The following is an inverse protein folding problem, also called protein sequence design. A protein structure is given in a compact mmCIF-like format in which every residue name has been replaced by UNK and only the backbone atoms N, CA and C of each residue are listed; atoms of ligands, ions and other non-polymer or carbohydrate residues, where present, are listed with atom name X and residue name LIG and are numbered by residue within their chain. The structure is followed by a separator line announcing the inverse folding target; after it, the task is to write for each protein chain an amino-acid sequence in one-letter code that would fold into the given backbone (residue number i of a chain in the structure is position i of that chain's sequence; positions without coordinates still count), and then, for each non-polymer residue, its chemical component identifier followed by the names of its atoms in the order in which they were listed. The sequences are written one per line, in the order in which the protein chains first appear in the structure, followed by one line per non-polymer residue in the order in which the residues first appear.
data_IF_523189962391
#
_entry.id   IF_523189962391
#
_cell.length_a   1.000
_cell.length_b   1.000
_cell.length_c   1.000
_cell.angle_alpha   90.00
_cell.angle_beta   90.00
_cell.angle_gamma   90.00
#
_symmetry.space_group_name_H-M   'P 1'
#
loop_
_entity.id
_entity.type
_entity.pdbx_description
1 polymer ?
#
# COMPACT_ATOMS: atom_id res chain seq x y z
N UNK A 1 5.64 6.66 -24.46
CA UNK A 1 4.85 7.26 -23.47
C UNK A 1 4.11 8.66 -23.91
N UNK A 2 2.64 8.21 -24.38
CA UNK A 2 1.99 9.75 -24.22
C UNK A 2 1.45 10.29 -23.13
N UNK A 3 1.79 11.09 -22.88
CA UNK A 3 1.20 11.89 -21.67
C UNK A 3 -0.24 12.12 -21.57
N UNK A 4 -1.48 12.04 -22.43
CA UNK A 4 -2.53 12.33 -22.66
C UNK A 4 -3.51 11.44 -21.71
N UNK A 5 -2.73 9.99 -21.61
CA UNK A 5 -3.47 9.32 -20.76
C UNK A 5 -3.40 9.84 -19.36
N UNK A 6 -2.33 10.73 -18.81
CA UNK A 6 -2.17 10.97 -17.67
C UNK A 6 -2.57 12.48 -17.25
N UNK A 7 -2.58 13.53 -18.26
CA UNK A 7 -2.93 14.65 -18.18
C UNK A 7 -3.76 15.11 -19.47
N UNK A 8 -4.88 15.26 -19.56
CA UNK A 8 -5.54 15.86 -20.74
C UNK A 8 -6.39 17.17 -20.16
N UNK A 9 -6.46 18.06 -20.93
CA UNK A 9 -6.57 19.82 -20.56
C UNK A 9 -8.07 19.69 -20.25
N UNK A 10 -8.95 19.56 -18.98
CA UNK A 10 -10.44 19.92 -18.45
C UNK A 10 -10.81 19.10 -17.53
N UNK A 11 -9.71 18.23 -17.37
CA UNK A 11 -9.93 16.55 -16.94
C UNK A 11 -9.47 16.94 -15.20
N UNK A 12 -10.35 15.93 -14.02
CA UNK A 12 -9.85 16.57 -13.04
C UNK A 12 -9.15 15.20 -12.24
N UNK A 13 -7.95 15.44 -11.73
CA UNK A 13 -7.15 14.33 -11.24
C UNK A 13 -7.21 13.36 -10.71
N UNK A 14 -8.42 13.14 -9.93
CA UNK A 14 -9.10 11.87 -9.63
C UNK A 14 -9.78 10.80 -10.86
N UNK A 15 -9.65 11.38 -11.92
CA UNK A 15 -10.64 10.86 -13.33
C UNK A 15 -9.44 10.66 -14.18
N UNK A 16 -8.26 10.70 -13.69
CA UNK A 16 -6.99 10.10 -14.44
C UNK A 16 -6.12 8.41 -13.69
N UNK A 17 -5.66 8.32 -14.78
CA UNK A 17 -4.81 6.55 -14.29
C UNK A 17 -3.59 7.35 -13.43
N UNK A 18 -3.11 8.30 -13.19
CA UNK A 18 -2.52 8.85 -12.14
C UNK A 18 -3.26 9.04 -11.12
N UNK A 19 -4.38 9.61 -11.03
CA UNK A 19 -4.73 9.80 -9.74
C UNK A 19 -5.79 8.78 -9.20
N UNK A 20 -6.13 8.21 -9.75
CA UNK A 20 -6.41 6.45 -9.60
C UNK A 20 -5.26 5.61 -8.81
N UNK A 21 -4.45 5.81 -9.41
CA UNK A 21 -3.17 5.33 -8.82
C UNK A 21 -2.76 5.70 -7.59
N UNK A 22 -2.75 7.21 -7.24
CA UNK A 22 -2.28 7.72 -5.77
C UNK A 22 -3.83 7.23 -5.29
N UNK A 23 -4.93 7.61 -5.56
CA UNK A 23 -6.19 6.82 -4.69
C UNK A 23 -5.62 5.96 -4.04
N UNK A 24 -5.46 4.83 -4.40
CA UNK A 24 -4.54 3.82 -3.88
C UNK A 24 -3.38 3.73 -3.12
N UNK A 25 -2.66 4.38 -3.28
CA UNK A 25 -1.31 3.95 -2.86
C UNK A 25 -1.49 5.86 -1.59
N UNK A 26 -1.80 6.77 -1.68
CA UNK A 26 -2.11 8.01 -1.08
C UNK A 26 -2.46 7.67 0.32
N UNK A 27 -2.02 8.33 1.55
CA UNK A 27 -2.28 8.49 2.32
C UNK A 27 -0.48 8.14 3.26
N UNK A 28 -0.71 8.70 4.31
CA UNK A 28 0.46 8.53 5.37
C UNK A 28 1.42 7.05 5.90
N UNK A 29 0.61 5.64 5.66
CA UNK A 29 0.71 3.97 6.33
C UNK A 29 0.71 3.53 4.79
N UNK A 30 -0.26 3.47 3.93
CA UNK A 30 -0.40 3.18 2.97
C UNK A 30 0.70 2.33 2.08
N UNK A 31 1.72 3.15 1.83
CA UNK A 31 3.17 2.70 1.25
C UNK A 31 4.14 2.27 2.20
N UNK A 32 4.22 2.51 3.82
CA UNK A 32 5.19 1.60 4.69
C UNK A 32 4.58 0.40 5.17
N UNK A 33 3.13 0.06 4.65
CA UNK A 33 2.31 -1.28 4.91
C UNK A 33 2.99 -2.02 4.07
N UNK A 34 2.68 -2.16 2.51
CA UNK A 34 2.85 -2.36 1.11
C UNK A 34 4.59 -2.57 1.45
N UNK A 35 5.40 -1.70 1.35
CA UNK A 35 6.78 -2.28 1.63
C UNK A 35 7.28 -3.20 3.23
N UNK A 36 6.53 -3.08 4.23
CA UNK A 36 6.35 -4.13 5.02
C UNK A 36 6.27 -5.57 4.13
N UNK A 37 4.99 -5.43 4.07
CA UNK A 37 4.33 -6.96 3.28
C UNK A 37 5.69 -7.32 2.17
N UNK A 38 6.26 -6.44 1.17
CA UNK A 38 7.02 -6.58 0.38
C UNK A 38 8.30 -7.72 0.79
N UNK A 39 9.15 -6.64 2.05
CA UNK A 39 9.88 -7.34 2.43
C UNK A 39 9.63 -9.01 3.09
N UNK A 40 8.51 -8.69 4.42
CA UNK A 40 8.09 -9.69 4.92
C UNK A 40 7.79 -11.06 4.27
N UNK A 41 7.11 -10.82 3.68
CA UNK A 41 5.77 -11.77 2.33
C UNK A 41 5.04 -11.60 3.26
N UNK A 42 5.12 -12.54 4.60
CA UNK A 42 3.46 -12.57 5.24
C UNK A 42 3.57 -11.82 6.59
N UNK A 43 2.96 -11.09 6.90
CA UNK A 43 2.95 -10.43 8.58
C UNK A 43 1.52 -10.47 9.46
N UNK A 44 2.13 -10.18 10.75
CA UNK A 44 0.79 -10.48 11.59
C UNK A 44 0.25 -8.59 12.09
N UNK A 45 -1.69 -8.58 12.54
CA UNK A 45 -1.58 -7.23 13.02
C UNK A 45 -0.75 -6.89 13.97
N UNK A 46 0.08 -7.33 15.18
CA UNK A 46 0.36 -6.86 15.90
C UNK A 46 1.99 -6.76 15.18
N UNK A 47 2.73 -7.30 14.55
CA UNK A 47 4.06 -6.85 13.94
C UNK A 47 3.43 -5.81 13.30
N UNK A 48 2.82 -5.81 12.38
CA UNK A 48 2.58 -3.88 11.93
C UNK A 48 3.20 -3.39 12.97
N UNK A 49 2.20 -3.08 13.80
CA UNK A 49 2.07 -2.31 14.99
C UNK A 49 3.44 -1.86 15.50
N UNK A 50 4.55 -2.94 15.69
CA UNK A 50 5.99 -2.95 16.30
C UNK A 50 6.14 -2.64 15.15
N UNK A 51 6.30 -2.65 13.84
CA UNK A 51 7.61 -2.52 13.03
C UNK A 51 7.74 -1.45 12.77
N UNK A 52 6.09 -0.48 12.49
CA UNK A 52 5.91 0.69 12.30
C UNK A 52 5.95 1.92 13.38
N UNK A 53 5.45 1.82 14.25
CA UNK A 53 5.87 2.10 15.86
C UNK A 53 4.57 3.06 16.14
N UNK A 54 4.73 4.43 15.08
CA UNK A 54 3.46 5.41 15.19
C UNK A 54 2.10 5.19 15.33
N UNK A 55 2.03 4.36 13.94
CA UNK A 55 0.33 4.03 13.75
C UNK A 55 -0.56 3.74 14.82
N UNK A 56 -1.45 3.86 14.99
CA UNK A 56 -2.79 3.76 15.72
C UNK A 56 -2.78 2.50 15.87
N UNK A 57 -3.78 1.60 16.36
CA UNK A 57 -4.33 0.31 16.14
C UNK A 57 -5.55 0.80 15.13
N UNK A 58 -5.89 1.81 15.24
CA UNK A 58 -7.42 1.44 14.99
C UNK A 58 -6.87 2.51 13.43
N UNK A 59 -5.97 3.12 13.27
CA UNK A 59 -5.09 3.78 12.04
C UNK A 59 -4.84 2.14 11.10
N UNK A 60 -3.84 1.51 11.69
CA UNK A 60 -3.89 0.38 10.68
C UNK A 60 -4.84 -0.77 10.55
N UNK A 61 -5.55 -1.23 11.78
CA UNK A 61 -6.88 -1.78 10.87
C UNK A 61 -7.83 -1.03 9.92
N UNK A 62 -7.56 0.18 10.10
CA UNK A 62 -8.56 0.93 8.45
C UNK A 62 -7.87 1.25 7.34
N UNK A 63 -6.53 1.37 7.50
CA UNK A 63 -5.69 1.05 6.25
C UNK A 63 -5.82 -0.27 5.34
N UNK A 64 -5.49 -1.21 6.49
CA UNK A 64 -5.48 -2.64 6.48
C UNK A 64 -6.30 -3.36 5.23
N UNK A 65 -7.98 -2.35 6.38
CA UNK A 65 -9.20 -2.84 5.44
C UNK A 65 -8.98 -1.99 4.18
N UNK A 66 -8.53 -0.90 3.89
CA UNK A 66 -8.91 -0.13 2.61
C UNK A 66 -7.99 -0.47 1.66
N UNK A 67 -6.73 -1.41 1.88
CA UNK A 67 -5.62 -1.86 0.89
C UNK A 67 -6.46 -3.09 0.23
N UNK A 68 -7.10 -3.94 1.44
CA UNK A 68 -7.98 -5.07 1.37
C UNK A 68 -8.98 -4.98 0.05
N UNK A 69 -10.01 -3.85 0.43
CA UNK A 69 -11.03 -3.62 -0.35
C UNK A 69 -10.56 -3.12 -1.68
N UNK A 70 -8.97 -2.19 -2.08
CA UNK A 70 -8.80 -1.77 -3.35
C UNK A 70 -7.94 -3.01 -3.72
N UNK A 71 -7.95 -4.05 -3.30
CA UNK A 71 -7.31 -5.51 -3.72
C UNK A 71 -5.80 -5.54 -3.72
N UNK A 72 -5.11 -4.87 -2.47
CA UNK A 72 -3.82 -4.76 -2.73
C UNK A 72 -3.48 -5.67 -1.72
N UNK A 73 -3.57 -6.20 -0.66
CA UNK A 73 -3.70 -6.62 0.53
C UNK A 73 -4.54 -7.68 0.88
N UNK A 74 -4.17 -9.32 0.83
CA UNK A 74 -4.84 -10.28 0.98
C UNK A 74 -4.55 -10.66 2.43
N UNK A 75 -5.96 -10.54 3.35
CA UNK A 75 -6.35 -10.95 4.59
C UNK A 75 -6.37 -12.54 4.58
N UNK A 76 -5.40 -13.06 5.40
CA UNK A 76 -5.92 -14.86 5.61
C UNK A 76 -6.02 -15.24 7.21
N UNK A 77 -7.28 -15.94 7.44
CA UNK A 77 -7.90 -16.34 8.37
C UNK A 77 -7.29 -17.79 8.76
N UNK A 78 -6.41 -18.39 9.93
CA UNK A 78 -6.25 -19.64 10.10
C UNK A 78 -7.55 -19.97 11.49
N UNK A 79 -8.39 -21.26 11.44
CA UNK A 79 -9.15 -21.27 12.52
C UNK A 79 -8.25 -22.19 13.20
N UNK A 80 -7.15 -21.80 13.90
CA UNK A 80 -6.98 -22.71 15.18
C UNK A 80 -6.64 -21.91 16.44
N UNK A 81 -6.35 -22.48 17.42
CA UNK A 81 -6.54 -21.79 18.62
C UNK A 81 -4.61 -21.75 19.10
N UNK A 82 -4.36 -20.32 19.60
CA UNK A 82 -5.18 -19.43 19.26
C UNK A 82 -5.53 -18.91 17.82
N UNK A 83 -6.51 -18.01 17.58
CA UNK A 83 -7.23 -17.56 16.38
C UNK A 83 -5.92 -16.57 15.43
N UNK A 84 -5.06 -17.02 14.52
CA UNK A 84 -4.08 -16.24 13.82
C UNK A 84 -5.01 -15.59 12.29
N UNK A 85 -4.39 -14.31 12.29
CA UNK A 85 -4.82 -12.99 10.83
C UNK A 85 -3.32 -13.26 10.01
N UNK A 86 -3.05 -13.48 8.96
CA UNK A 86 -1.61 -12.96 8.53
C UNK A 86 -2.17 -12.23 7.09
N UNK A 87 -1.54 -11.12 6.98
CA UNK A 87 -1.62 -10.07 5.64
C UNK A 87 -0.37 -10.31 4.85
N UNK A 88 -0.56 -10.22 3.72
CA UNK A 88 0.33 -10.72 2.06
C UNK A 88 -0.23 -9.63 1.61
N UNK A 89 0.84 -9.04 0.03
CA UNK A 89 0.09 -8.74 -0.50
C UNK A 89 0.03 -9.75 -1.76
N UNK A 90 -1.86 -8.77 -2.36
CA UNK A 90 -2.09 -9.86 -4.04
C UNK A 90 -1.12 -9.86 -4.68
N UNK A 91 -1.09 -10.06 -6.23
CA UNK A 91 -0.48 -10.38 -7.09
C UNK A 91 -0.64 -9.00 -7.65
N UNK A 92 -1.97 -8.21 -7.74
CA UNK A 92 -2.28 -6.84 -7.61
C UNK A 92 -1.03 -5.96 -7.09
N UNK A 93 -1.19 -5.74 -5.54
CA UNK A 93 -0.32 -5.46 -4.60
C UNK A 93 1.51 -5.51 -4.81
N UNK A 94 1.35 -6.52 -5.45
CA UNK A 94 2.96 -7.05 -5.90
C UNK A 94 3.49 -5.77 -7.30
N UNK A 95 3.00 -6.67 -8.16
CA UNK A 95 2.87 -5.07 -9.26
C UNK A 95 2.89 -3.54 -9.03
N UNK A 96 2.53 -2.85 -7.86
CA UNK A 96 2.82 -1.63 -7.42
C UNK A 96 4.22 -1.91 -6.73
N UNK A 97 5.26 -2.43 -6.11
CA UNK A 97 5.95 -2.07 -5.66
C UNK A 97 7.40 -1.66 -6.32
N UNK A 98 7.11 -2.32 -7.71
CA UNK A 98 8.16 -1.48 -8.65
C UNK A 98 8.29 -0.15 -8.64
N UNK A 99 6.71 0.42 -8.76
CA UNK A 99 6.37 1.82 -8.95
C UNK A 99 6.82 2.70 -7.33
N UNK A 100 6.25 2.30 -6.69
CA UNK A 100 6.64 2.77 -5.41
C UNK A 100 9.00 2.71 -5.12
N UNK A 101 9.31 1.75 -5.82
CA UNK A 101 10.51 1.90 -5.71
C UNK A 101 11.58 2.78 -6.31
N UNK A 102 10.46 3.00 -7.89
CA UNK A 102 11.13 4.20 -8.64
C UNK A 102 10.60 5.10 -7.56
N UNK A 103 9.86 5.93 -6.68
CA UNK A 103 9.07 6.74 -6.09
C UNK A 103 10.82 6.82 -4.86
N UNK A 104 10.95 6.00 -4.41
CA UNK A 104 11.88 6.14 -2.97
C UNK A 104 13.24 6.56 -3.90
N UNK A 105 13.55 5.64 -4.87
CA UNK A 105 15.20 6.02 -5.76
C UNK A 105 15.25 7.57 -6.08
N UNK A 106 13.66 7.71 -6.73
CA UNK A 106 13.74 9.49 -6.80
C UNK A 106 13.79 10.42 -5.81
N UNK A 107 13.45 10.09 -4.67
CA UNK A 107 13.39 10.57 -3.51
C UNK A 107 14.78 10.44 -3.17
N UNK A 108 15.33 9.64 -2.99
CA UNK A 108 17.27 9.65 -2.48
C UNK A 108 18.06 10.07 -3.65
N UNK A 109 17.78 10.46 -4.72
CA UNK A 109 18.66 11.16 -5.39
C UNK A 109 18.21 13.28 -5.06
N UNK A 110 17.01 13.38 -4.54
CA UNK A 110 16.50 14.54 -4.89
C UNK A 110 16.93 15.26 -3.79
N UNK A 111 16.54 14.52 -2.41
CA UNK A 111 16.42 14.93 -1.29
C UNK A 111 17.67 15.74 -0.34
N UNK A 112 16.98 17.15 -0.46
CA UNK A 112 17.95 18.23 0.10
C UNK A 112 17.84 18.34 1.14
#
# INVERSE_FOLDING_TARGET
MSFDKCISTGIDIQDTDFGYTLSIIGGKYKMIIMYWLAERKVIRFNEFKRCIGTISYKTLSLTLKELEADGIVVRTEFPQIPPKVEYSLSERGQSLIPVLDAMCEWGGKNRR
#
